data_IF_227635166549
#
_entry.id   IF_227635166549
#
_cell.length_a   1.000
_cell.length_b   1.000
_cell.length_c   1.000
_cell.angle_alpha   90.00
_cell.angle_beta   90.00
_cell.angle_gamma   90.00
#
_symmetry.space_group_name_H-M   'P 1'
#
loop_
_entity.id
_entity.type
_entity.pdbx_description
1 polymer ?
#
# COMPACT_ATOMS: atom_id res chain seq x y z
N UNK A 1 6.59 -38.68 9.09
CA UNK A 1 6.39 -37.12 9.25
C UNK A 1 6.89 -36.40 9.30
N UNK A 2 7.46 -35.67 7.71
CA UNK A 2 8.22 -34.83 8.37
C UNK A 2 7.51 -33.12 8.66
N UNK A 3 8.42 -32.53 9.61
CA UNK A 3 8.11 -31.65 9.84
C UNK A 3 7.76 -30.64 9.23
N UNK A 4 7.09 -29.65 8.57
CA UNK A 4 7.02 -28.81 7.54
C UNK A 4 7.66 -27.19 8.91
N UNK A 5 8.80 -27.09 7.96
CA UNK A 5 9.41 -25.54 8.69
C UNK A 5 8.64 -24.89 8.55
N UNK A 6 8.10 -24.02 9.07
CA UNK A 6 7.37 -23.01 9.58
C UNK A 6 7.71 -21.84 8.91
N UNK A 7 7.78 -21.47 7.44
CA UNK A 7 8.34 -19.77 6.76
C UNK A 7 8.08 -19.00 6.81
N UNK A 8 8.02 -17.66 7.97
CA UNK A 8 7.50 -16.76 8.14
C UNK A 8 7.85 -15.62 7.25
N UNK A 9 7.07 -14.76 6.58
CA UNK A 9 7.12 -13.77 5.62
C UNK A 9 6.88 -12.12 6.18
N UNK A 10 7.27 -11.43 5.70
CA UNK A 10 6.63 -9.77 5.70
C UNK A 10 6.74 -9.23 4.47
N UNK A 11 6.11 -8.10 4.59
CA UNK A 11 5.85 -7.48 3.25
C UNK A 11 6.92 -6.91 2.66
N UNK A 12 7.14 -6.55 1.86
CA UNK A 12 8.44 -5.77 1.04
C UNK A 12 7.77 -4.16 1.91
N UNK A 13 9.05 -3.46 1.03
CA UNK A 13 8.55 -1.74 1.22
C UNK A 13 7.27 -1.48 -0.20
N UNK A 14 7.50 -2.20 -1.13
CA UNK A 14 6.41 -1.88 -2.09
C UNK A 14 5.10 -2.38 -1.59
N UNK A 15 5.15 -3.85 -1.27
CA UNK A 15 3.78 -3.99 -0.56
C UNK A 15 3.06 -3.47 0.57
N UNK A 16 4.04 -2.73 1.50
CA UNK A 16 3.48 -1.78 1.94
C UNK A 16 3.31 -0.76 1.45
N UNK A 17 3.43 0.01 0.38
CA UNK A 17 3.02 1.08 -0.54
C UNK A 17 1.88 0.64 -0.89
N UNK A 18 1.21 -0.41 -1.16
CA UNK A 18 0.22 -0.93 -2.03
C UNK A 18 -1.11 -0.82 -0.71
N UNK A 19 -0.41 -1.35 0.63
CA UNK A 19 -1.61 -1.47 1.87
C UNK A 19 -1.32 0.29 1.93
N UNK A 20 -0.82 0.52 1.93
CA UNK A 20 -1.24 2.48 2.42
C UNK A 20 -1.62 3.04 1.54
N UNK A 21 -1.46 2.92 -0.18
CA UNK A 21 -2.75 3.08 -1.34
C UNK A 21 -3.74 2.91 -1.28
N UNK A 22 -4.38 1.55 -0.50
CA UNK A 22 -5.86 0.91 -0.30
C UNK A 22 -6.41 1.80 0.79
N UNK A 23 -5.77 1.98 1.66
CA UNK A 23 -5.76 2.64 2.81
C UNK A 23 -6.37 4.30 2.47
N UNK A 24 -5.70 4.38 2.20
CA UNK A 24 -6.22 5.99 1.71
C UNK A 24 -7.28 6.30 0.85
N UNK A 25 -6.86 5.26 -0.10
CA UNK A 25 -8.21 5.54 -0.80
C UNK A 25 -9.53 4.81 -0.16
N UNK A 26 -9.53 4.03 0.45
CA UNK A 26 -11.01 3.40 1.81
C UNK A 26 -11.14 4.83 2.38
N UNK A 27 -10.36 5.35 3.21
CA UNK A 27 -10.48 6.83 4.10
C UNK A 27 -11.30 7.87 3.29
N UNK A 28 -10.57 7.94 2.20
CA UNK A 28 -11.17 8.80 1.16
C UNK A 28 -12.47 8.90 0.64
N UNK A 29 -12.52 7.29 0.43
CA UNK A 29 -13.88 7.08 -0.13
C UNK A 29 -15.55 6.36 1.21
N UNK A 30 -14.76 6.37 1.68
CA UNK A 30 -15.41 5.83 3.56
C UNK A 30 -15.72 4.01 2.89
N UNK A 31 -14.40 3.44 2.53
CA UNK A 31 -14.75 2.60 1.91
C UNK A 31 -14.20 1.18 3.15
N UNK A 32 -15.03 0.25 2.89
CA UNK A 32 -14.37 -0.93 3.90
C UNK A 32 -12.98 -1.49 2.93
N UNK A 33 -11.87 -1.03 3.43
CA UNK A 33 -10.67 -1.76 3.11
C UNK A 33 -10.25 -3.70 3.04
N UNK A 34 -10.92 -4.20 3.90
CA UNK A 34 -10.88 -5.78 4.58
C UNK A 34 -10.88 -6.45 3.23
N UNK A 35 -12.04 -6.17 2.00
CA UNK A 35 -12.40 -6.80 0.94
C UNK A 35 -10.76 -6.35 -0.23
N UNK A 36 -10.60 -5.48 -0.17
CA UNK A 36 -9.40 -5.06 -0.90
C UNK A 36 -8.30 -5.70 -0.89
N UNK A 37 -7.68 -5.39 0.64
CA UNK A 37 -6.50 -6.10 1.16
C UNK A 37 -6.85 -7.82 0.38
N UNK A 38 -7.94 -8.23 0.96
CA UNK A 38 -8.29 -10.06 0.78
C UNK A 38 -7.84 -10.39 -1.12
N UNK A 39 -8.18 -9.11 -1.79
CA UNK A 39 -8.08 -9.36 -3.33
C UNK A 39 -5.96 -9.25 -3.84
N UNK A 40 -5.26 -9.01 -2.92
CA UNK A 40 -3.75 -9.09 -3.20
C UNK A 40 -3.09 -9.95 -3.46
N UNK A 41 -2.34 -9.91 -4.42
CA UNK A 41 -1.83 -11.37 -5.23
C UNK A 41 -0.99 -11.37 -4.69
N UNK A 42 -0.35 -12.01 -3.65
CA UNK A 42 1.40 -11.65 -3.35
C UNK A 42 2.07 -13.04 -3.55
N UNK A 43 3.25 -12.51 -3.38
CA UNK A 43 4.81 -13.30 -4.39
C UNK A 43 5.74 -13.43 -3.12
N UNK A 44 6.70 -14.30 -3.21
CA UNK A 44 7.63 -14.08 -2.69
C UNK A 44 8.74 -13.09 -3.55
N UNK A 45 9.23 -12.44 -3.24
CA UNK A 45 10.14 -11.60 -3.53
C UNK A 45 11.98 -11.45 -2.68
N UNK A 46 12.73 -10.59 -3.46
CA UNK A 46 14.11 -10.71 -2.79
C UNK A 46 14.17 -9.81 -1.38
N UNK A 47 13.14 -9.23 -1.29
CA UNK A 47 12.72 -8.64 0.30
C UNK A 47 11.79 -8.21 1.12
N UNK A 48 11.07 -9.62 0.37
CA UNK A 48 10.06 -9.71 0.89
C UNK A 48 8.87 -10.40 0.29
N UNK A 49 7.38 -10.33 1.03
CA UNK A 49 6.27 -10.42 -0.07
C UNK A 49 6.17 -9.04 -0.91
N UNK A 50 5.86 -9.15 -2.36
CA UNK A 50 5.55 -8.28 -3.56
C UNK A 50 4.14 -8.36 -3.35
N UNK A 51 3.29 -7.15 -3.76
CA UNK A 51 1.86 -7.54 -4.43
C UNK A 51 1.93 -7.65 -5.72
N UNK A 52 1.20 -7.86 -6.52
CA UNK A 52 1.44 -8.08 -8.21
C UNK A 52 0.10 -7.64 -8.49
N UNK A 53 -0.59 -6.83 -7.88
CA UNK A 53 -1.85 -6.39 -8.75
C UNK A 53 -2.21 -4.88 -7.53
N UNK A 54 -0.97 -4.48 -7.51
CA UNK A 54 -1.12 -2.85 -6.39
C UNK A 54 -2.48 -2.28 -7.15
N UNK A 55 -3.10 -1.35 -6.07
CA UNK A 55 -4.23 -0.76 -6.41
C UNK A 55 -4.25 0.86 -7.54
N UNK A 56 -5.01 0.97 -8.30
CA UNK A 56 -4.53 2.11 -9.12
C UNK A 56 -5.11 3.11 -8.30
N UNK A 57 -4.17 4.03 -7.84
CA UNK A 57 -4.66 5.32 -7.22
C UNK A 57 -4.33 6.59 -8.14
N UNK A 58 -6.20 7.11 -8.68
CA UNK A 58 -6.15 7.78 -9.33
C UNK A 58 -5.69 9.40 -8.45
N UNK A 59 -4.66 9.45 -9.19
CA UNK A 59 -3.83 11.18 -8.50
C UNK A 59 -4.82 12.14 -9.20
N UNK A 60 -5.82 12.80 -9.04
CA UNK A 60 -7.16 13.45 -9.02
C UNK A 60 -5.53 14.79 -9.41
N UNK A 61 -5.48 15.30 -10.75
CA UNK A 61 -4.78 16.53 -10.87
C UNK A 61 -4.06 17.76 -10.12
N UNK A 62 -4.42 17.41 -8.93
CA UNK A 62 -4.14 18.83 -7.68
C UNK A 62 -3.11 18.26 -7.74
N UNK A 63 -1.66 19.35 -8.48
CA UNK A 63 -0.14 19.26 -8.25
C UNK A 63 0.07 19.14 -6.86
N UNK A 64 1.34 18.09 -6.95
CA UNK A 64 1.51 17.94 -4.95
C UNK A 64 2.22 19.08 -4.52
N UNK A 65 1.67 18.83 -3.39
CA UNK A 65 1.95 20.29 -2.31
C UNK A 65 3.37 20.12 -2.14
N UNK A 66 3.81 21.06 -2.78
CA UNK A 66 5.53 21.33 -2.53
C UNK A 66 6.01 22.01 -0.93
N UNK A 67 7.23 21.80 -0.80
CA UNK A 67 7.62 22.38 0.53
C UNK A 67 7.45 23.84 0.48
N UNK A 68 7.48 24.68 -0.80
CA UNK A 68 7.26 26.23 -0.41
C UNK A 68 5.51 26.54 -0.58
N UNK A 69 5.01 25.10 -0.72
CA UNK A 69 3.27 25.44 -0.08
C UNK A 69 2.87 25.15 1.13
N UNK A 70 3.68 24.16 2.05
CA UNK A 70 3.40 24.20 3.57
C UNK A 70 3.48 25.24 3.89
N UNK A 71 4.93 25.94 3.77
CA UNK A 71 5.86 27.49 4.31
C UNK A 71 5.02 28.48 4.12
N UNK A 72 3.65 28.14 2.81
CA UNK A 72 3.28 29.57 3.07
C UNK A 72 2.09 29.64 3.88
N UNK A 73 1.61 28.60 4.37
CA UNK A 73 0.31 28.05 5.05
C UNK A 73 0.30 28.55 6.62
N UNK A 74 2.10 28.86 7.15
CA UNK A 74 2.38 29.09 8.82
C UNK A 74 1.93 30.73 8.54
N UNK A 75 2.23 31.48 7.33
CA UNK A 75 2.31 32.83 7.98
C UNK A 75 0.84 33.89 7.87
#
# INVERSE_FOLDING_TARGET
MTEENEKNYRLSNQALGAVMMALQESLLNELDIVPILKGFELKEGEEGLVVLNPPTVRVSNDAPITEQDLENMVR
#
